data_IF_178583373236
#
_entry.id   IF_178583373236
#
_cell.length_a   1.000
_cell.length_b   1.000
_cell.length_c   1.000
_cell.angle_alpha   90.00
_cell.angle_beta   90.00
_cell.angle_gamma   90.00
#
_symmetry.space_group_name_H-M   'P 1'
#
loop_
_entity.id
_entity.type
_entity.pdbx_description
1 polymer ?
#
# COMPACT_ATOMS: atom_id res chain seq x y z
N UNK A 1 13.54 -17.17 -27.83
CA UNK A 1 14.23 -16.61 -26.97
C UNK A 1 14.15 -15.43 -26.59
N UNK A 2 13.90 -14.52 -27.67
CA UNK A 2 13.75 -13.18 -27.90
C UNK A 2 12.44 -12.46 -27.36
N UNK A 3 11.58 -13.42 -28.26
CA UNK A 3 9.89 -13.17 -28.28
C UNK A 3 9.27 -12.92 -26.94
N UNK A 4 9.91 -13.85 -25.82
CA UNK A 4 9.18 -13.85 -24.46
C UNK A 4 9.93 -12.67 -23.61
N UNK A 5 10.92 -11.86 -24.13
CA UNK A 5 11.22 -10.36 -23.62
C UNK A 5 10.79 -9.74 -24.22
N UNK A 6 10.03 -9.21 -25.49
CA UNK A 6 9.49 -8.50 -26.22
C UNK A 6 8.13 -8.40 -24.99
N UNK A 7 7.20 -9.27 -25.13
CA UNK A 7 6.51 -9.47 -23.90
C UNK A 7 6.41 -9.58 -22.76
N UNK A 8 7.19 -9.60 -22.13
CA UNK A 8 8.05 -9.04 -20.68
C UNK A 8 7.70 -7.94 -20.65
N UNK A 9 8.52 -6.89 -21.81
CA UNK A 9 8.83 -5.48 -22.01
C UNK A 9 7.69 -4.81 -22.07
N UNK A 10 6.58 -5.42 -23.51
CA UNK A 10 5.60 -4.99 -23.56
C UNK A 10 3.68 -5.09 -21.77
N UNK A 11 4.73 -5.80 -21.13
CA UNK A 11 3.66 -6.22 -19.68
C UNK A 11 4.48 -4.94 -18.64
N UNK A 12 5.48 -4.24 -19.18
CA UNK A 12 5.97 -3.13 -18.60
C UNK A 12 5.20 -2.25 -17.93
N UNK A 13 4.08 -2.02 -17.91
CA UNK A 13 3.03 -0.84 -16.89
C UNK A 13 1.31 -0.83 -17.05
N UNK A 14 1.10 -2.56 -16.91
CA UNK A 14 -0.21 -2.65 -16.07
C UNK A 14 -0.17 -2.79 -14.84
N UNK A 15 0.98 -3.55 -13.97
CA UNK A 15 1.01 -3.92 -12.69
C UNK A 15 1.21 -2.83 -12.24
N UNK A 16 1.34 -2.09 -11.27
CA UNK A 16 1.62 -1.40 -10.30
C UNK A 16 2.75 -0.53 -10.52
N UNK A 17 2.04 0.82 -10.32
CA UNK A 17 3.10 2.20 -9.93
C UNK A 17 2.68 2.31 -8.36
N UNK A 18 3.92 2.20 -7.26
CA UNK A 18 3.84 2.36 -6.00
C UNK A 18 3.25 3.61 -5.82
N UNK A 19 2.26 4.06 -5.23
CA UNK A 19 1.84 5.55 -4.34
C UNK A 19 3.41 6.06 -3.82
N UNK A 20 3.93 7.15 -3.85
CA UNK A 20 5.12 7.43 -3.63
C UNK A 20 4.69 8.74 -3.33
N UNK A 21 5.12 9.35 -1.67
CA UNK A 21 5.16 10.65 -0.61
C UNK A 21 6.69 10.94 -0.91
N UNK A 22 6.93 12.41 -1.49
CA UNK A 22 7.93 12.82 -1.43
C UNK A 22 8.24 13.32 -0.08
N UNK A 23 9.46 13.62 0.23
CA UNK A 23 10.03 14.02 1.30
C UNK A 23 10.87 15.26 1.19
N UNK A 24 10.71 16.46 1.70
CA UNK A 24 11.28 17.81 1.58
C UNK A 24 11.83 17.94 2.63
N UNK A 25 13.15 17.46 2.74
CA UNK A 25 14.59 17.68 3.84
C UNK A 25 14.61 18.84 4.46
N UNK A 26 14.03 20.06 3.39
CA UNK A 26 14.52 21.30 3.90
C UNK A 26 12.81 22.05 5.10
N UNK A 27 11.80 21.75 4.95
CA UNK A 27 10.70 22.08 5.55
C UNK A 27 10.11 20.53 6.36
N UNK A 28 11.11 19.16 6.38
CA UNK A 28 10.98 17.62 7.54
C UNK A 28 9.17 17.85 6.74
N UNK A 29 8.45 18.03 5.51
CA UNK A 29 7.03 17.73 5.17
C UNK A 29 6.94 16.72 4.13
N UNK A 30 6.12 15.82 4.27
CA UNK A 30 5.95 14.77 3.17
C UNK A 30 4.92 15.42 2.06
N UNK A 31 5.28 15.39 0.70
CA UNK A 31 4.79 15.78 -0.48
C UNK A 31 3.85 14.49 -0.55
N UNK A 32 2.27 15.60 -1.77
CA UNK A 32 1.52 14.96 -2.27
C UNK A 32 1.97 13.78 -3.21
N UNK A 33 1.80 13.00 -3.58
CA UNK A 33 2.01 11.93 -4.42
C UNK A 33 1.96 12.62 -5.91
N UNK A 34 2.65 12.27 -6.75
CA UNK A 34 2.76 13.10 -8.64
C UNK A 34 1.73 12.18 -9.28
N UNK A 35 0.47 12.77 -9.28
CA UNK A 35 -0.23 11.80 -10.89
C UNK A 35 -0.14 12.67 -12.35
N UNK A 36 -0.53 12.08 -12.60
CA UNK A 36 -0.28 11.70 -14.24
C UNK A 36 -1.84 12.29 -15.32
N UNK A 37 -2.16 13.50 -14.94
CA UNK A 37 -4.11 13.55 -14.70
C UNK A 37 -4.46 13.72 -13.32
N UNK A 38 -5.97 13.04 -13.44
CA UNK A 38 -6.55 13.52 -12.53
C UNK A 38 -6.19 12.43 -11.30
N UNK A 39 -6.39 11.14 -11.63
CA UNK A 39 -5.97 10.12 -10.67
C UNK A 39 -5.20 9.07 -10.91
N UNK A 40 -4.48 9.26 -11.87
CA UNK A 40 -3.81 7.85 -12.44
C UNK A 40 -2.07 8.66 -11.84
N UNK A 41 -1.60 7.69 -11.04
CA UNK A 41 -0.28 7.71 -10.38
C UNK A 41 0.83 8.04 -11.40
N UNK A 42 1.44 8.76 -11.49
CA UNK A 42 2.83 9.32 -12.02
C UNK A 42 3.94 8.44 -12.11
N UNK A 43 4.48 8.19 -13.03
CA UNK A 43 5.46 7.06 -13.64
C UNK A 43 6.70 7.61 -13.88
N UNK A 44 7.70 8.01 -13.32
CA UNK A 44 8.82 8.12 -13.62
C UNK A 44 10.17 7.06 -13.35
N UNK A 45 10.85 7.35 -14.48
CA UNK A 45 11.95 6.35 -13.97
C UNK A 45 11.83 4.75 -14.77
N UNK A 46 10.59 4.60 -15.24
CA UNK A 46 10.44 3.28 -15.65
C UNK A 46 11.42 2.56 -16.71
N UNK A 47 11.89 4.10 -17.47
CA UNK A 47 13.14 3.01 -17.93
C UNK A 47 14.28 2.33 -17.42
N UNK A 48 14.61 2.87 -15.93
CA UNK A 48 15.28 2.15 -15.07
C UNK A 48 14.82 1.13 -13.84
N UNK A 49 13.49 1.26 -13.53
CA UNK A 49 12.93 0.23 -12.70
C UNK A 49 11.47 0.54 -13.56
N UNK A 50 11.54 -1.06 -14.69
CA UNK A 50 9.89 -1.00 -15.62
C UNK A 50 9.17 -1.66 -14.53
N UNK A 51 9.32 -2.08 -13.46
CA UNK A 51 8.50 -2.87 -12.48
C UNK A 51 7.84 -1.93 -11.06
N UNK A 52 8.76 -1.39 -11.15
CA UNK A 52 8.19 -0.18 -9.63
C UNK A 52 8.91 1.12 -9.94
N UNK A 53 8.09 1.80 -11.15
CA UNK A 53 7.94 3.21 -11.42
C UNK A 53 8.00 4.02 -10.19
N UNK A 54 9.05 4.95 -9.32
CA UNK A 54 8.36 5.95 -8.81
C UNK A 54 9.02 7.29 -9.16
N UNK A 55 8.24 8.39 -8.92
CA UNK A 55 8.38 9.39 -9.27
C UNK A 55 9.13 10.30 -8.18
N UNK A 56 9.41 9.86 -6.77
CA UNK A 56 10.20 10.44 -5.89
C UNK A 56 11.55 9.54 -5.53
N UNK A 57 12.84 10.20 -5.50
CA UNK A 57 13.85 9.13 -4.88
C UNK A 57 14.51 10.26 -3.99
N UNK A 58 14.95 9.72 -2.66
CA UNK A 58 15.98 10.56 -1.99
C UNK A 58 15.49 9.65 -0.51
N UNK A 59 16.11 10.06 0.73
CA UNK A 59 16.16 9.59 1.89
C UNK A 59 15.02 10.31 2.61
N UNK A 60 13.90 9.38 2.85
CA UNK A 60 12.89 9.59 3.83
C UNK A 60 11.29 9.76 2.49
N UNK A 61 11.17 9.18 1.62
CA UNK A 61 10.68 8.93 0.71
C UNK A 61 9.56 7.94 1.24
N UNK A 62 8.74 7.77 1.02
CA UNK A 62 7.57 6.32 1.64
C UNK A 62 7.07 6.20 0.05
N UNK A 63 7.13 4.99 -0.06
CA UNK A 63 6.23 3.83 -1.31
C UNK A 63 5.35 3.33 -0.61
N UNK A 64 4.14 3.29 -0.77
CA UNK A 64 3.19 2.48 -0.43
C UNK A 64 2.73 1.48 -1.05
N UNK A 65 2.40 0.12 -0.86
CA UNK A 65 2.04 -0.59 -1.71
C UNK A 65 0.05 -0.58 -2.55
N UNK A 66 -0.52 -0.72 -1.11
CA UNK A 66 -1.71 0.26 -1.64
C UNK A 66 -2.33 1.37 -0.64
N UNK A 67 -3.10 2.45 -1.69
CA UNK A 67 -3.29 3.40 -1.01
C UNK A 67 -5.28 3.34 -1.36
N UNK A 68 -5.69 3.50 -0.53
CA UNK A 68 -7.50 3.92 -0.61
C UNK A 68 -8.00 4.81 -0.10
N UNK A 69 -8.14 6.23 -1.51
CA UNK A 69 -8.43 7.50 -1.20
C UNK A 69 -9.76 7.05 -0.74
N UNK A 70 -10.69 8.53 -0.29
CA UNK A 70 -11.89 8.85 0.39
C UNK A 70 -12.49 8.81 -0.72
N UNK A 71 -12.60 9.57 -1.93
CA UNK A 71 -13.10 9.90 -3.00
C UNK A 71 -12.25 8.93 -4.22
N UNK A 72 -13.04 7.93 -4.93
CA UNK A 72 -11.94 7.39 -6.26
C UNK A 72 -11.66 8.33 -7.06
N UNK A 73 -12.69 9.28 -7.18
CA UNK A 73 -12.61 10.26 -8.33
C UNK A 73 -11.83 11.37 -8.35
N UNK A 74 -11.19 11.76 -7.30
CA UNK A 74 -10.82 13.02 -6.78
C UNK A 74 -9.30 12.49 -6.96
N UNK A 75 -7.79 13.36 -6.98
CA UNK A 75 -6.71 13.37 -6.78
C UNK A 75 -5.86 13.59 -5.94
N UNK A 76 -5.41 12.31 -5.20
CA UNK A 76 -4.85 11.63 -4.25
C UNK A 76 -3.86 13.19 -4.23
N UNK A 77 -4.25 13.68 -2.52
CA UNK A 77 -3.69 14.50 -2.00
C UNK A 77 -3.76 13.89 -0.21
N UNK A 78 -2.55 14.68 0.11
CA UNK A 78 -2.64 14.85 1.43
C UNK A 78 -4.25 14.72 2.53
N UNK A 79 -5.18 15.15 2.37
CA UNK A 79 -6.37 15.79 3.03
C UNK A 79 -7.38 14.41 2.57
N UNK A 80 -6.78 13.96 1.59
CA UNK A 80 -8.11 12.97 1.16
C UNK A 80 -7.57 11.17 1.11
N UNK A 81 -7.03 10.79 1.84
CA UNK A 81 -6.22 9.08 2.26
C UNK A 81 -7.07 8.95 3.26
N UNK A 82 -8.09 8.28 2.45
CA UNK A 82 -8.63 6.98 3.99
C UNK A 82 -7.47 5.78 4.47
N UNK A 83 -7.00 4.94 3.85
CA UNK A 83 -6.39 4.04 4.39
C UNK A 83 -5.13 4.09 3.30
N UNK A 84 -3.60 3.41 4.23
CA UNK A 84 -2.64 2.88 3.15
C UNK A 84 -2.21 1.31 4.39
N UNK A 85 -2.20 0.74 3.36
CA UNK A 85 -2.17 -0.68 3.60
C UNK A 85 -0.63 -1.49 2.98
N UNK A 86 0.52 -1.72 3.80
CA UNK A 86 1.54 -2.41 3.27
C UNK A 86 1.91 -3.57 3.65
N UNK A 87 2.20 -4.20 2.20
CA UNK A 87 2.30 -5.58 2.23
C UNK A 87 3.66 -6.08 2.43
N UNK A 88 3.91 -6.80 3.71
CA UNK A 88 5.16 -7.74 3.51
C UNK A 88 5.11 -9.14 3.11
N UNK A 89 5.94 -9.87 3.13
CA UNK A 89 6.41 -11.20 2.43
C UNK A 89 6.64 -11.93 3.21
N UNK A 90 6.70 -13.01 3.28
CA UNK A 90 7.46 -14.02 4.14
C UNK A 90 9.12 -13.62 4.16
N UNK A 91 9.16 -13.40 5.44
CA UNK A 91 10.71 -12.89 5.72
C UNK A 91 10.82 -11.24 5.91
N UNK A 92 10.25 -10.72 4.89
CA UNK A 92 9.84 -9.54 4.68
C UNK A 92 10.22 -8.75 5.90
N UNK A 93 10.87 -8.04 6.66
CA UNK A 93 11.11 -6.74 7.80
C UNK A 93 10.37 -5.55 7.75
N UNK A 94 9.65 -5.34 8.44
CA UNK A 94 9.15 -4.05 8.31
C UNK A 94 9.99 -3.33 9.45
N UNK A 95 11.34 -2.50 9.14
CA UNK A 95 11.96 -1.69 10.09
C UNK A 95 11.06 -0.21 11.05
N UNK A 96 12.02 -0.23 12.33
CA UNK A 96 10.96 0.75 13.21
C UNK A 96 11.15 2.11 12.42
N UNK A 97 12.15 2.60 11.41
CA UNK A 97 12.51 3.91 10.56
C UNK A 97 10.99 3.97 9.56
N UNK A 98 10.59 2.96 9.08
CA UNK A 98 9.54 3.20 8.29
C UNK A 98 8.15 3.31 9.03
N UNK A 99 8.05 2.12 10.31
CA UNK A 99 6.80 2.86 11.12
C UNK A 99 6.90 4.48 11.59
N UNK A 100 8.30 4.65 11.60
CA UNK A 100 8.04 6.54 12.22
C UNK A 100 7.90 7.41 11.01
N UNK A 101 8.01 7.06 10.30
CA UNK A 101 7.85 7.50 8.66
C UNK A 101 6.14 7.12 8.09
N UNK A 102 5.60 6.34 8.16
CA UNK A 102 4.16 6.42 8.22
C UNK A 102 3.45 7.42 9.34
N UNK A 103 3.75 7.19 10.77
CA UNK A 103 3.47 8.03 11.83
C UNK A 103 3.53 9.54 11.48
N UNK A 104 4.47 9.54 10.97
CA UNK A 104 4.63 11.38 10.83
C UNK A 104 3.87 11.34 9.34
N UNK A 105 3.91 10.76 8.43
CA UNK A 105 2.70 11.14 7.38
C UNK A 105 1.13 11.10 7.94
N UNK A 106 0.97 10.24 9.02
CA UNK A 106 -0.23 10.39 9.36
C UNK A 106 -0.84 11.64 10.34
N UNK A 107 0.39 12.26 11.03
CA UNK A 107 0.28 13.09 11.62
C UNK A 107 0.27 14.17 11.04
N UNK A 108 1.01 14.31 9.69
CA UNK A 108 0.66 15.37 8.42
C UNK A 108 -0.16 15.54 7.73
N UNK A 109 -0.91 14.43 7.47
CA UNK A 109 -2.21 14.10 7.18
C UNK A 109 -3.63 14.61 8.08
N UNK A 110 -3.74 14.75 8.89
CA UNK A 110 -4.36 14.79 10.41
C UNK A 110 -4.36 16.32 10.36
N UNK A 111 -3.43 16.82 10.48
CA UNK A 111 -3.11 18.35 10.36
C UNK A 111 -3.85 18.85 9.44
N UNK A 112 -3.25 18.72 8.14
CA UNK A 112 -4.19 19.01 6.84
C UNK A 112 -5.39 18.49 6.90
N UNK A 113 -6.14 17.34 7.19
CA UNK A 113 -7.14 17.53 6.95
C UNK A 113 -8.43 18.84 8.32
N UNK A 114 -7.47 18.66 8.95
CA UNK A 114 -8.01 19.99 10.30
C UNK A 114 -8.02 20.99 9.47
N UNK A 115 -7.27 21.54 9.12
CA UNK A 115 -6.76 22.99 8.21
C UNK A 115 -7.54 23.01 7.06
N UNK A 116 -8.04 21.97 6.75
CA UNK A 116 -9.16 22.00 5.08
C UNK A 116 -10.96 22.15 5.71
N UNK A 117 -10.76 22.04 7.06
CA UNK A 117 -12.39 21.72 7.66
C UNK A 117 -12.99 20.07 7.88
N UNK A 118 -11.76 18.79 6.97
CA UNK A 118 -12.49 17.40 6.96
C UNK A 118 -12.84 17.04 8.57
N UNK A 119 -13.92 16.59 8.57
CA UNK A 119 -14.23 16.21 10.18
C UNK A 119 -13.95 15.38 10.76
N UNK A 120 -12.78 14.52 10.20
CA UNK A 120 -11.60 13.64 10.01
C UNK A 120 -10.72 13.64 11.15
N UNK A 121 -10.69 13.63 12.60
CA UNK A 121 -9.57 13.64 13.18
C UNK A 121 -8.38 13.18 13.30
N UNK A 122 -8.53 11.97 12.55
CA UNK A 122 -7.43 10.94 12.48
C UNK A 122 -6.96 11.52 10.82
N UNK A 123 -5.68 11.02 10.50
CA UNK A 123 -4.82 11.22 9.35
C UNK A 123 -4.96 10.09 8.16
N UNK A 124 -5.00 9.41 8.60
CA UNK A 124 -5.67 7.60 7.76
C UNK A 124 -5.51 6.85 8.54
N UNK A 125 -6.19 5.50 8.08
CA UNK A 125 -5.80 4.48 8.68
C UNK A 125 -4.73 3.68 8.24
N UNK A 126 -3.74 3.09 8.83
CA UNK A 126 -2.76 2.00 8.71
C UNK A 126 -3.03 0.81 8.65
N UNK A 127 -2.76 -0.08 8.04
CA UNK A 127 -2.83 -1.34 8.00
C UNK A 127 -1.12 -2.34 7.81
N UNK A 128 -1.02 -3.29 8.33
CA UNK A 128 0.11 -4.08 8.07
C UNK A 128 -0.71 -5.48 7.26
N UNK A 129 -0.38 -5.89 6.07
CA UNK A 129 -0.63 -7.24 5.72
C UNK A 129 0.43 -8.01 5.59
N UNK A 130 0.69 -9.17 5.68
CA UNK A 130 1.45 -10.49 5.82
C UNK A 130 1.45 -11.80 5.39
N UNK A 131 1.78 -11.62 3.99
CA UNK A 131 1.58 -12.51 3.32
C UNK A 131 2.41 -13.83 3.40
N UNK A 132 2.02 -15.42 3.57
CA UNK A 132 1.18 -15.62 3.39
C UNK A 132 0.11 -15.90 4.80
N UNK A 133 0.85 -15.18 6.21
CA UNK A 133 0.03 -15.28 7.48
C UNK A 133 -1.71 -14.69 7.33
N UNK A 134 -1.47 -13.91 7.08
CA UNK A 134 -2.74 -12.94 7.37
C UNK A 134 -3.98 -13.66 6.17
N UNK A 135 -3.54 -14.08 4.91
CA UNK A 135 -4.43 -14.64 4.10
C UNK A 135 -4.85 -15.96 4.46
N UNK A 136 -4.54 -17.15 5.36
CA UNK A 136 -4.83 -18.49 5.69
C UNK A 136 -5.68 -17.77 6.65
N UNK A 137 -6.05 -17.03 7.54
CA UNK A 137 -7.05 -16.83 8.61
C UNK A 137 -8.75 -16.99 7.92
N UNK A 138 -8.61 -16.63 6.73
CA UNK A 138 -10.17 -16.91 5.83
C UNK A 138 -10.24 -18.37 6.00
N UNK A 139 -9.36 -19.22 5.63
CA UNK A 139 -9.78 -20.69 5.29
C UNK A 139 -9.68 -21.97 6.19
N UNK A 140 -9.01 -21.24 7.50
CA UNK A 140 -9.04 -22.37 8.45
C UNK A 140 -10.14 -22.48 9.37
N UNK A 141 -11.57 -21.69 8.88
CA UNK A 141 -12.91 -21.17 9.54
C UNK A 141 -13.64 -21.93 9.25
N UNK A 142 -13.88 -22.69 8.42
CA UNK A 142 -14.78 -23.77 7.88
C UNK A 142 -14.58 -24.85 8.18
N UNK A 143 -13.29 -26.09 8.50
CA UNK A 143 -13.46 -27.00 8.76
C UNK A 143 -13.13 -27.24 10.33
N UNK A 144 -14.28 -27.44 10.82
CA UNK A 144 -14.94 -28.47 11.71
C UNK A 144 -14.27 -29.56 11.88
N UNK A 145 -13.78 -30.15 12.58
CA UNK A 145 -13.38 -31.54 12.57
C UNK A 145 -14.60 -32.60 12.65
N UNK A 146 -15.23 -33.03 12.28
CA UNK A 146 -16.87 -34.07 11.97
C UNK A 146 -16.00 -35.33 13.15
N UNK A 147 -16.38 -35.34 13.95
CA UNK A 147 -15.92 -36.45 14.64
C UNK A 147 -16.73 -37.79 14.36
N UNK A 148 -16.32 -39.23 13.82
CA UNK A 148 -16.83 -39.98 13.48
C UNK A 148 -17.81 -40.69 14.87
N UNK A 149 -18.79 -40.62 14.50
CA UNK A 149 -19.97 -41.36 15.34
C UNK A 149 -20.14 -42.67 15.09
N UNK A 150 -18.48 -43.46 15.72
CA UNK A 150 -18.81 -44.80 15.74
C UNK A 150 -19.85 -45.87 16.25
N UNK A 151 -20.94 -46.20 15.91
CA UNK A 151 -22.24 -47.23 16.43
C UNK A 151 -21.37 -48.52 16.84
N UNK A 152 -21.27 -48.57 17.71
CA UNK A 152 -21.10 -50.06 18.05
C UNK A 152 -22.45 -50.97 18.28
N UNK A 153 -22.10 -52.19 16.89
CA UNK A 153 -23.07 -53.38 16.95
C UNK A 153 -22.83 -54.23 18.53
N UNK A 154 -23.94 -54.06 18.81
CA UNK A 154 -23.99 -55.64 19.93
C UNK A 154 -24.57 -56.44 19.34
N UNK A 155 -24.03 -57.64 18.78
CA UNK A 155 -24.60 -58.76 18.94
C UNK A 155 -25.48 -59.54 20.82
#
# INVERSE_FOLDING_TARGET
>A
MLSSLYELLKWRSLLEAEVCFGYDIKTRKYLAPQLDGQTRIKRVGSELNPFRPMPYKGKGVIGADIIIPEYRGESLTLTNIFALVEIKFQNDRIDEEQFRNYERLKSQCAQQKKASKITASEGFKLSLFRYPEDALTTEAKDSKPTTPNKKRKTN
#
